data_IF_962261953664
#
_entry.id   IF_962261953664
#
_cell.length_a   1.000
_cell.length_b   1.000
_cell.length_c   1.000
_cell.angle_alpha   90.00
_cell.angle_beta   90.00
_cell.angle_gamma   90.00
#
_symmetry.space_group_name_H-M   'P 1'
#
loop_
_entity.id
_entity.type
_entity.pdbx_description
1 polymer ?
#
# COMPACT_ATOMS: atom_id res chain seq x y z
N UNK A 1 61.49 -59.62 -8.78
CA UNK A 1 62.91 -59.42 -8.62
C UNK A 1 61.98 -57.96 -7.31
N UNK A 2 63.33 -58.55 -5.96
CA UNK A 2 62.67 -57.44 -4.94
C UNK A 2 63.28 -56.20 -5.40
N UNK A 3 62.71 -55.00 -4.22
CA UNK A 3 63.17 -53.76 -4.60
C UNK A 3 62.24 -53.15 -3.38
N UNK A 4 62.84 -52.79 -2.00
CA UNK A 4 61.66 -52.26 -0.83
C UNK A 4 62.41 -50.94 -0.87
N UNK A 5 62.14 -50.19 -0.84
CA UNK A 5 62.30 -48.68 0.17
C UNK A 5 61.36 -48.37 1.13
N UNK A 6 61.25 -48.53 2.20
CA UNK A 6 61.95 -47.78 3.52
C UNK A 6 60.74 -46.01 3.72
N UNK A 7 60.03 -46.81 5.22
CA UNK A 7 59.49 -45.76 5.75
C UNK A 7 60.60 -45.14 6.63
N UNK A 8 60.08 -43.40 6.98
CA UNK A 8 59.96 -43.08 8.29
C UNK A 8 59.27 -41.74 8.48
N UNK A 9 58.43 -41.13 9.19
CA UNK A 9 58.83 -41.32 10.44
C UNK A 9 57.37 -40.19 10.91
N UNK A 10 57.07 -40.87 12.16
CA UNK A 10 56.04 -40.04 13.74
C UNK A 10 54.99 -39.27 13.40
N UNK A 11 53.55 -39.80 13.95
CA UNK A 11 52.94 -38.65 13.87
C UNK A 11 52.85 -38.45 15.36
N UNK A 12 53.20 -37.15 16.25
CA UNK A 12 52.76 -37.25 17.43
C UNK A 12 51.17 -37.14 18.14
N UNK A 13 51.17 -37.95 19.18
CA UNK A 13 49.90 -38.12 19.99
C UNK A 13 49.61 -37.12 20.63
N UNK A 14 48.97 -35.78 20.18
CA UNK A 14 48.73 -34.67 20.60
C UNK A 14 47.53 -33.60 20.30
N UNK A 15 47.00 -33.83 19.08
CA UNK A 15 45.88 -33.51 18.44
C UNK A 15 44.66 -34.47 19.04
N UNK A 16 44.45 -35.64 19.02
CA UNK A 16 43.60 -36.48 20.05
C UNK A 16 42.69 -35.66 21.24
N UNK A 17 43.91 -35.33 21.93
CA UNK A 17 43.51 -34.86 23.56
C UNK A 17 42.99 -33.21 23.61
N UNK A 18 43.08 -32.29 22.69
CA UNK A 18 43.12 -31.30 22.29
C UNK A 18 41.30 -30.98 22.12
N UNK A 19 41.03 -32.21 20.97
CA UNK A 19 39.53 -32.14 20.31
C UNK A 19 38.32 -32.80 21.29
N UNK A 20 39.15 -33.34 22.14
CA UNK A 20 38.27 -34.07 23.30
C UNK A 20 37.99 -32.90 24.28
N UNK A 21 39.12 -31.99 24.93
CA UNK A 21 38.76 -31.03 25.99
C UNK A 21 37.76 -30.28 24.95
N UNK A 22 38.06 -29.51 23.75
CA UNK A 22 37.00 -28.95 23.45
C UNK A 22 35.52 -29.55 23.49
N UNK A 23 35.36 -30.26 22.70
CA UNK A 23 33.90 -31.10 23.46
C UNK A 23 33.47 -31.07 24.65
N UNK A 24 34.40 -31.49 25.11
CA UNK A 24 33.92 -31.34 27.39
C UNK A 24 33.53 -30.12 27.28
N UNK A 25 34.31 -28.96 26.89
CA UNK A 25 34.11 -27.52 27.24
C UNK A 25 33.12 -27.01 26.56
N UNK A 26 32.48 -27.67 25.32
CA UNK A 26 31.37 -27.23 24.81
C UNK A 26 29.93 -27.88 25.96
N UNK A 27 30.10 -29.13 26.09
CA UNK A 27 29.27 -29.60 26.69
C UNK A 27 28.64 -29.41 28.17
N UNK A 28 30.07 -28.97 28.67
CA UNK A 28 29.69 -28.53 30.20
C UNK A 28 29.55 -26.87 30.14
N UNK A 29 29.73 -25.88 28.96
CA UNK A 29 29.51 -24.63 28.76
C UNK A 29 28.44 -24.15 28.83
N UNK A 30 27.53 -24.99 28.58
CA UNK A 30 25.91 -25.18 28.82
C UNK A 30 26.07 -25.26 30.35
N UNK A 31 25.86 -24.56 30.87
CA UNK A 31 25.17 -23.79 32.03
C UNK A 31 23.85 -23.57 31.53
N UNK A 32 22.88 -24.73 31.55
CA UNK A 32 21.48 -23.84 31.73
C UNK A 32 21.58 -22.87 33.02
N UNK A 33 21.12 -21.73 32.51
CA UNK A 33 20.76 -20.90 33.35
C UNK A 33 19.21 -21.32 33.23
N UNK A 34 19.10 -21.97 34.47
CA UNK A 34 17.20 -22.13 35.35
C UNK A 34 17.40 -20.89 35.62
N UNK A 35 16.65 -20.19 34.94
CA UNK A 35 15.97 -18.88 35.09
C UNK A 35 14.66 -19.42 35.97
N UNK A 36 14.98 -19.21 37.26
CA UNK A 36 13.48 -19.69 37.84
C UNK A 36 12.43 -18.88 37.13
N UNK A 37 11.79 -19.47 36.72
CA UNK A 37 10.25 -19.26 35.64
C UNK A 37 9.23 -18.97 36.85
N UNK A 38 9.37 -17.60 37.19
CA UNK A 38 8.06 -17.37 38.00
C UNK A 38 7.04 -17.59 36.95
N UNK A 39 6.18 -18.59 37.72
CA UNK A 39 5.28 -19.02 36.50
C UNK A 39 4.26 -18.29 35.91
N UNK A 40 4.33 -17.15 35.62
CA UNK A 40 3.48 -16.11 34.97
C UNK A 40 4.55 -15.53 33.65
N UNK A 41 4.18 -16.53 32.37
CA UNK A 41 5.43 -15.26 31.41
C UNK A 41 4.93 -14.29 31.38
N UNK A 42 5.56 -12.57 31.44
CA UNK A 42 4.68 -11.81 30.81
C UNK A 42 4.38 -11.82 29.74
N UNK A 43 3.05 -12.18 29.36
CA UNK A 43 2.59 -12.38 28.07
C UNK A 43 2.92 -11.35 27.13
N UNK A 44 3.21 -9.80 27.20
CA UNK A 44 3.53 -8.97 26.77
C UNK A 44 4.29 -7.53 27.31
N UNK A 45 5.92 -7.36 27.32
CA UNK A 45 6.47 -5.76 28.00
C UNK A 45 6.16 -5.09 26.98
N UNK A 46 5.06 -4.44 26.96
CA UNK A 46 4.85 -3.06 25.81
C UNK A 46 6.21 -1.98 25.76
N UNK A 47 6.93 -1.40 25.29
CA UNK A 47 8.18 -0.89 24.82
C UNK A 47 7.82 -0.25 23.13
N UNK A 48 8.52 0.87 23.00
CA UNK A 48 8.82 1.40 21.64
C UNK A 48 8.81 -0.05 20.66
N UNK A 49 7.74 0.07 19.75
CA UNK A 49 7.26 -1.44 19.06
C UNK A 49 8.09 -0.69 17.11
N UNK A 50 9.07 -1.38 17.41
CA UNK A 50 9.87 -1.13 15.63
C UNK A 50 9.83 -2.55 14.59
N UNK A 51 8.60 -2.96 13.99
CA UNK A 51 8.81 -4.13 12.90
C UNK A 51 7.84 -3.70 11.50
N UNK A 52 8.50 -4.65 11.15
CA UNK A 52 7.86 -4.44 9.72
C UNK A 52 6.41 -5.28 9.60
N UNK A 53 6.11 -6.23 10.56
CA UNK A 53 4.96 -7.06 11.03
C UNK A 53 3.80 -5.84 11.27
N UNK A 54 3.71 -4.83 11.87
CA UNK A 54 3.09 -3.67 11.74
C UNK A 54 3.31 -2.30 11.24
N UNK A 55 2.08 -1.96 10.43
CA UNK A 55 3.14 -0.80 9.85
C UNK A 55 1.85 0.77 10.48
N UNK A 56 1.53 1.53 11.00
CA UNK A 56 -0.47 2.02 11.24
C UNK A 56 0.61 3.13 10.55
N UNK A 57 -0.34 3.84 9.58
CA UNK A 57 -0.24 5.21 8.62
C UNK A 57 -0.99 6.16 9.28
N UNK A 58 -1.12 7.60 8.91
CA UNK A 58 -1.86 8.74 8.93
C UNK A 58 -2.13 9.06 7.74
N UNK A 59 -3.31 9.32 7.16
CA UNK A 59 -3.30 10.61 5.63
C UNK A 59 -3.79 11.22 6.36
N UNK A 60 -3.30 12.25 6.47
CA UNK A 60 -4.31 13.63 6.10
C UNK A 60 -3.82 14.19 4.95
N UNK A 61 -5.24 14.84 4.24
CA UNK A 61 -5.51 15.53 3.08
C UNK A 61 -4.73 16.33 3.20
N UNK A 62 -4.13 17.15 2.10
CA UNK A 62 -3.78 17.54 0.95
C UNK A 62 -4.81 18.41 0.45
N UNK A 63 -4.75 20.08 0.16
CA UNK A 63 -5.31 20.41 -0.92
C UNK A 63 -4.55 20.46 -2.31
N UNK A 64 -5.79 20.22 -3.14
CA UNK A 64 -5.36 20.22 -4.71
C UNK A 64 -5.49 21.48 -5.13
N UNK A 65 -4.92 22.45 -6.18
CA UNK A 65 -5.45 23.44 -6.98
C UNK A 65 -5.07 23.42 -8.66
N UNK A 66 -6.16 23.52 -9.44
CA UNK A 66 -6.07 23.31 -10.51
C UNK A 66 -7.58 23.39 -11.17
N UNK A 67 -7.24 22.20 -12.51
CA UNK A 67 -8.60 22.43 -13.89
C UNK A 67 -8.59 20.94 -13.76
N UNK A 68 -10.36 20.47 -14.01
CA UNK A 68 -10.50 19.52 -14.60
C UNK A 68 -11.22 19.11 -15.98
N UNK A 69 -11.54 19.27 -16.58
CA UNK A 69 -12.78 18.65 -17.71
C UNK A 69 -13.50 17.40 -16.92
N UNK A 70 -14.84 18.63 -16.80
CA UNK A 70 -16.02 18.09 -15.98
C UNK A 70 -16.84 17.83 -17.14
N UNK A 71 -17.21 16.43 -17.65
CA UNK A 71 -18.85 16.29 -18.17
C UNK A 71 -19.62 17.35 -17.23
N UNK A 72 -21.00 18.15 -17.38
CA UNK A 72 -22.35 17.90 -17.00
C UNK A 72 -22.58 16.52 -17.40
N UNK A 73 -23.50 16.06 -16.68
CA UNK A 73 -24.65 14.35 -16.73
C UNK A 73 -25.70 15.57 -17.35
N UNK A 74 -26.48 15.02 -18.63
CA UNK A 74 -27.41 15.57 -19.29
C UNK A 74 -28.89 15.62 -18.68
N UNK A 75 -29.04 14.52 -17.59
CA UNK A 75 -30.03 14.80 -16.46
C UNK A 75 -30.47 15.87 -15.63
N UNK A 76 -29.39 17.15 -15.99
CA UNK A 76 -29.99 18.24 -15.21
C UNK A 76 -30.85 19.11 -15.61
N UNK A 77 -31.21 18.65 -17.39
CA UNK A 77 -31.65 19.40 -18.54
C UNK A 77 -32.93 19.38 -19.21
N UNK A 78 -34.11 18.97 -18.09
CA UNK A 78 -35.40 18.19 -18.76
C UNK A 78 -36.31 19.03 -17.60
N UNK A 79 -36.19 20.45 -17.84
CA UNK A 79 -37.48 21.35 -17.97
C UNK A 79 -37.23 23.03 -18.78
N UNK A 80 -37.14 22.93 -20.15
CA UNK A 80 -37.49 23.87 -20.94
C UNK A 80 -38.45 23.36 -22.48
N UNK A 81 -38.98 24.00 -22.34
CA UNK A 81 -40.29 24.08 -23.63
C UNK A 81 -40.18 23.68 -24.85
N UNK A 82 -40.10 22.10 -25.39
CA UNK A 82 -40.08 22.26 -26.80
C UNK A 82 -41.16 23.33 -27.66
N UNK A 83 -40.48 24.04 -28.89
CA UNK A 83 -40.77 24.44 -29.89
C UNK A 83 -40.00 23.75 -30.80
N UNK A 84 -41.25 22.87 -31.85
CA UNK A 84 -40.54 22.03 -32.44
C UNK A 84 -40.45 22.87 -34.04
N UNK A 85 -39.02 22.70 -34.95
CA UNK A 85 -38.87 22.79 -35.51
C UNK A 85 -37.58 21.65 -36.43
N UNK A 86 -38.15 20.89 -37.71
CA UNK A 86 -37.80 19.80 -37.76
C UNK A 86 -36.58 20.53 -38.49
N UNK A 87 -35.20 20.21 -38.62
CA UNK A 87 -34.22 19.98 -38.79
C UNK A 87 -34.12 18.44 -39.73
N UNK A 88 -33.60 18.75 -40.98
CA UNK A 88 -33.13 16.94 -41.32
C UNK A 88 -31.80 16.37 -40.96
N UNK A 89 -32.26 15.42 -40.67
CA UNK A 89 -30.85 14.19 -40.30
C UNK A 89 -29.91 14.14 -41.42
N UNK A 90 -29.22 14.60 -41.86
CA UNK A 90 -28.21 14.18 -43.00
C UNK A 90 -26.95 14.62 -43.37
N UNK A 91 -26.27 14.64 -41.75
CA UNK A 91 -25.11 14.29 -42.24
C UNK A 91 -24.35 13.98 -40.36
N UNK A 92 -24.42 12.95 -40.10
CA UNK A 92 -23.80 12.26 -38.72
C UNK A 92 -23.07 10.87 -39.38
N UNK A 93 -22.95 10.71 -40.49
CA UNK A 93 -21.76 9.15 -40.51
C UNK A 93 -20.59 9.32 -40.68
N UNK A 94 -20.50 10.50 -40.71
CA UNK A 94 -18.27 10.69 -41.33
C UNK A 94 -17.43 10.87 -40.13
N UNK A 95 -17.95 10.88 -38.64
CA UNK A 95 -16.96 11.20 -37.57
C UNK A 95 -16.57 9.99 -36.55
N UNK A 96 -17.44 8.83 -36.96
CA UNK A 96 -17.25 7.91 -36.15
C UNK A 96 -16.19 6.89 -36.25
N UNK A 97 -15.18 7.33 -36.77
CA UNK A 97 -14.07 6.32 -38.05
C UNK A 97 -12.58 6.99 -36.70
N UNK A 98 -12.72 8.17 -36.54
CA UNK A 98 -11.80 9.07 -35.89
C UNK A 98 -11.78 8.68 -34.06
N UNK A 99 -12.26 7.49 -33.66
CA UNK A 99 -11.99 7.60 -32.11
C UNK A 99 -10.79 6.88 -31.70
N UNK A 100 -10.37 6.67 -32.66
CA UNK A 100 -9.62 5.53 -32.11
C UNK A 100 -7.79 6.24 -31.88
N UNK A 101 -7.61 7.70 -31.25
CA UNK A 101 -6.50 8.23 -30.81
C UNK A 101 -6.88 9.57 -29.63
N UNK A 102 -7.82 9.64 -29.00
CA UNK A 102 -8.22 10.60 -28.20
C UNK A 102 -6.94 10.55 -26.66
N UNK A 103 -6.16 10.91 -26.67
CA UNK A 103 -5.10 11.07 -25.23
C UNK A 103 -5.25 11.31 -24.29
N UNK A 104 -5.78 10.90 -23.09
CA UNK A 104 -6.24 11.09 -21.61
C UNK A 104 -5.21 11.55 -21.00
N UNK A 105 -4.57 13.40 -21.11
CA UNK A 105 -3.38 13.57 -20.46
C UNK A 105 -3.72 14.53 -19.24
N UNK A 106 -3.07 13.79 -18.44
CA UNK A 106 -2.85 14.71 -16.62
C UNK A 106 -1.88 15.22 -15.86
N UNK A 107 -1.56 16.27 -15.64
CA UNK A 107 -0.31 16.87 -15.01
C UNK A 107 -0.33 16.92 -13.69
N UNK A 108 0.35 16.77 -13.10
CA UNK A 108 0.69 16.62 -11.64
C UNK A 108 1.91 17.87 -11.37
N UNK A 109 1.73 18.48 -10.73
CA UNK A 109 2.89 19.60 -10.38
C UNK A 109 3.04 19.29 -9.00
N UNK A 110 3.71 18.67 -8.50
CA UNK A 110 4.42 18.58 -7.02
C UNK A 110 5.01 19.40 -6.46
N UNK A 111 4.84 19.97 -5.45
CA UNK A 111 5.57 20.59 -5.02
C UNK A 111 6.33 20.12 -3.12
N UNK A 112 7.41 20.08 -2.91
CA UNK A 112 7.71 19.54 -1.54
C UNK A 112 7.37 20.37 -0.98
N UNK A 113 6.89 20.07 0.41
CA UNK A 113 6.97 21.12 1.90
C UNK A 113 8.12 21.44 2.06
N UNK A 114 8.80 22.32 2.01
CA UNK A 114 9.86 23.17 2.88
C UNK A 114 9.49 23.07 4.01
N UNK A 115 8.90 22.61 4.73
CA UNK A 115 8.67 22.63 6.47
C UNK A 115 10.06 22.21 6.74
N UNK A 116 11.62 23.37 6.79
CA UNK A 116 12.22 23.18 8.20
C UNK A 116 13.15 21.67 8.13
N UNK A 117 13.32 20.97 7.65
CA UNK A 117 14.15 20.18 7.63
C UNK A 117 15.32 21.26 7.82
N UNK A 118 15.74 21.48 8.25
CA UNK A 118 16.97 22.32 9.01
C UNK A 118 18.33 20.76 8.58
N UNK A 119 18.15 19.86 7.67
CA UNK A 119 19.23 18.77 7.26
C UNK A 119 20.19 19.59 6.87
N UNK A 120 21.57 19.63 7.45
CA UNK A 120 22.41 19.85 7.37
C UNK A 120 22.96 19.84 5.85
N UNK A 121 23.47 20.61 5.13
CA UNK A 121 24.21 21.00 3.69
C UNK A 121 25.21 19.68 3.10
N UNK A 122 25.69 18.78 3.98
CA UNK A 122 26.46 17.77 3.78
C UNK A 122 25.70 16.17 3.62
N UNK A 123 25.14 15.54 2.82
CA UNK A 123 25.70 14.82 2.54
C UNK A 123 24.80 14.27 0.81
N UNK A 124 26.16 14.00 -0.08
CA UNK A 124 25.93 14.41 -1.26
C UNK A 124 25.02 12.77 -1.68
N UNK A 125 24.24 12.16 -1.64
CA UNK A 125 23.48 10.82 -1.94
C UNK A 125 21.86 11.13 -0.77
N UNK A 126 21.01 12.15 -1.28
CA UNK A 126 19.63 12.00 -1.27
C UNK A 126 19.29 11.05 -2.40
N UNK A 127 18.82 10.13 -1.75
CA UNK A 127 17.57 9.39 -2.37
C UNK A 127 16.43 10.58 -2.90
N UNK A 128 15.70 10.39 -3.84
CA UNK A 128 14.51 10.77 -3.66
C UNK A 128 13.30 10.72 -3.14
N UNK A 129 13.12 11.30 -2.39
CA UNK A 129 11.40 10.96 -1.58
C UNK A 129 10.29 10.47 -2.37
N UNK A 130 10.02 9.38 -2.04
CA UNK A 130 9.00 8.08 -2.85
C UNK A 130 8.16 8.73 -2.57
N UNK A 131 7.32 8.79 -3.64
CA UNK A 131 5.52 9.05 -3.94
C UNK A 131 5.14 7.81 -4.41
N UNK A 132 4.03 7.83 -3.89
CA UNK A 132 3.05 6.99 -4.52
C UNK A 132 1.88 7.85 -5.31
N UNK A 133 1.32 7.61 -6.67
CA UNK A 133 0.42 7.77 -7.19
C UNK A 133 -0.40 6.62 -7.54
N UNK A 134 -1.28 6.25 -6.79
CA UNK A 134 -2.84 5.07 -7.35
C UNK A 134 -3.39 5.62 -8.30
N UNK A 135 -3.51 4.85 -9.41
CA UNK A 135 -4.66 5.36 -10.89
C UNK A 135 -5.89 4.68 -10.44
N UNK A 136 -6.99 4.86 -10.32
CA UNK A 136 -8.08 4.32 -10.25
C UNK A 136 -8.75 5.31 -11.86
N UNK A 137 -9.87 3.84 -12.09
CA UNK A 137 -10.75 4.22 -13.14
C UNK A 137 -12.25 4.32 -12.65
N UNK A 138 -12.63 5.06 -13.67
CA UNK A 138 -13.93 5.65 -13.43
C UNK A 138 -15.06 4.14 -13.77
N UNK A 139 -15.94 3.69 -12.89
CA UNK A 139 -16.98 3.28 -13.44
C UNK A 139 -17.93 4.35 -14.04
N UNK A 140 -18.14 5.15 -13.84
CA UNK A 140 -19.28 6.25 -13.54
C UNK A 140 -19.73 6.44 -15.23
N UNK A 141 -20.20 5.63 -16.05
CA UNK A 141 -19.81 5.67 -17.74
C UNK A 141 -21.11 4.04 -18.02
N UNK A 142 -22.00 4.39 -18.87
CA UNK A 142 -22.44 3.91 -19.94
C UNK A 142 -22.05 2.71 -21.19
N UNK A 143 -20.34 3.47 -21.13
CA UNK A 143 -19.61 2.85 -22.03
C UNK A 143 -19.01 1.64 -21.24
N UNK A 144 -18.93 0.57 -22.01
CA UNK A 144 -18.20 -0.49 -21.23
C UNK A 144 -16.88 -0.85 -22.11
N UNK A 145 -15.91 0.50 -21.28
CA UNK A 145 -14.29 0.26 -21.87
C UNK A 145 -13.86 -0.54 -20.78
N UNK A 146 -12.79 -1.21 -21.25
CA UNK A 146 -12.00 -1.95 -20.40
C UNK A 146 -10.93 -0.93 -19.64
N UNK A 147 -10.38 -1.05 -18.95
CA UNK A 147 -9.50 -0.20 -18.02
C UNK A 147 -7.82 -0.40 -18.57
N UNK A 148 -7.81 -1.75 -19.43
CA UNK A 148 -6.36 -1.62 -20.51
C UNK A 148 -6.70 -1.02 -21.49
N UNK A 149 -7.93 -0.36 -21.92
CA UNK A 149 -7.78 0.70 -22.63
C UNK A 149 -7.58 2.29 -22.57
N UNK A 150 -8.47 2.36 -21.20
CA UNK A 150 -8.47 4.01 -20.49
C UNK A 150 -6.91 4.15 -20.02
N UNK A 151 -6.09 2.77 -19.51
CA UNK A 151 -4.64 3.04 -19.29
C UNK A 151 -3.25 3.27 -20.70
N UNK A 152 -4.20 2.49 -21.85
CA UNK A 152 -3.29 2.37 -22.80
C UNK A 152 -3.49 4.15 -23.74
N UNK A 153 -4.44 5.03 -23.45
CA UNK A 153 -4.28 5.66 -23.38
C UNK A 153 -3.67 7.13 -23.19
N UNK A 154 -3.13 6.54 -21.85
CA UNK A 154 -3.10 7.95 -20.53
C UNK A 154 -1.76 8.25 -21.05
N UNK A 155 -1.65 9.41 -20.70
CA UNK A 155 -0.24 10.69 -20.61
C UNK A 155 -0.61 11.16 -19.25
N UNK A 156 0.78 10.80 -18.46
CA UNK A 156 1.25 11.25 -17.70
C UNK A 156 2.21 12.38 -17.43
N UNK A 157 2.08 13.39 -17.14
CA UNK A 157 3.02 14.45 -17.12
C UNK A 157 3.17 14.91 -15.63
N UNK A 158 4.49 14.01 -15.03
CA UNK A 158 4.57 14.14 -13.39
C UNK A 158 5.93 14.97 -13.16
N UNK A 159 5.37 16.53 -12.78
CA UNK A 159 6.50 17.51 -12.80
C UNK A 159 6.52 17.58 -11.08
N UNK A 160 8.25 17.69 -10.25
CA UNK A 160 8.64 18.24 -9.16
C UNK A 160 9.70 19.32 -8.81
N UNK A 161 9.09 19.75 -7.87
CA UNK A 161 10.25 21.03 -8.06
C UNK A 161 11.96 20.04 -7.02
N UNK A 162 11.73 19.30 -6.90
CA UNK A 162 13.23 18.10 -6.43
C UNK A 162 12.79 16.63 -7.16
N UNK A 163 13.91 16.16 -7.53
CA UNK A 163 13.86 14.82 -7.59
C UNK A 163 12.95 13.68 -6.80
N UNK A 164 11.83 13.17 -6.95
CA UNK A 164 11.20 12.05 -6.14
C UNK A 164 11.25 10.76 -7.11
N UNK A 165 11.00 9.84 -6.26
CA UNK A 165 11.17 8.70 -6.98
C UNK A 165 9.21 8.53 -7.02
N UNK A 166 8.90 8.02 -7.94
CA UNK A 166 7.69 7.91 -8.25
C UNK A 166 7.12 6.42 -8.05
N UNK A 167 5.88 5.80 -7.13
CA UNK A 167 5.61 4.37 -7.31
C UNK A 167 4.52 4.54 -7.93
N UNK A 168 3.90 4.33 -9.32
CA UNK A 168 2.90 3.74 -10.09
C UNK A 168 2.05 2.64 -10.03
N UNK A 169 1.04 2.81 -9.21
CA UNK A 169 -0.12 1.60 -9.28
C UNK A 169 -1.28 1.68 -9.56
N UNK A 170 -1.56 1.33 -10.37
CA UNK A 170 -3.00 1.27 -11.45
C UNK A 170 -3.81 -0.26 -10.18
N UNK A 171 -4.86 0.59 -10.35
CA UNK A 171 -5.77 -0.38 -9.52
C UNK A 171 -6.85 -0.62 -10.20
N UNK A 172 -6.87 -1.75 -10.80
CA UNK A 172 -7.47 -2.87 -11.59
C UNK A 172 -9.20 -3.14 -10.25
N UNK A 173 -10.23 -2.92 -10.95
CA UNK A 173 -11.47 -3.63 -10.05
C UNK A 173 -11.66 -4.81 -10.02
N UNK A 174 -11.21 -5.46 -11.01
CA UNK A 174 -11.85 -6.75 -11.47
C UNK A 174 -10.60 -8.09 -11.15
N UNK A 175 -10.60 -9.43 -10.75
CA UNK A 175 -9.35 -10.16 -10.21
C UNK A 175 -9.38 -11.41 -11.82
N UNK A 176 -10.13 -10.69 -12.71
CA UNK A 176 -9.96 -11.49 -14.02
C UNK A 176 -9.19 -11.07 -15.66
N UNK A 177 -8.84 -9.62 -15.23
CA UNK A 177 -7.68 -9.40 -16.11
C UNK A 177 -5.92 -9.45 -16.06
N UNK A 178 -5.92 -10.37 -15.46
CA UNK A 178 -4.44 -11.02 -15.39
C UNK A 178 -4.15 -12.01 -15.90
N UNK A 179 -5.19 -12.33 -16.73
CA UNK A 179 -4.57 -13.53 -17.70
C UNK A 179 -4.00 -13.10 -18.92
N UNK A 180 -2.36 -13.19 -18.84
CA UNK A 180 -1.55 -13.49 -19.33
C UNK A 180 -1.34 -12.97 -21.39
N UNK A 181 -2.09 -12.52 -21.76
CA UNK A 181 -2.17 -12.42 -23.26
C UNK A 181 -2.39 -11.23 -23.79
N UNK A 182 -2.45 -10.12 -23.68
CA UNK A 182 -2.78 -8.85 -23.97
C UNK A 182 -1.42 -8.08 -24.19
N UNK A 183 -0.61 -8.44 -25.33
CA UNK A 183 0.82 -8.46 -25.72
C UNK A 183 0.52 -6.54 -26.85
N UNK A 184 -0.68 -6.49 -26.91
CA UNK A 184 -0.97 -5.65 -28.24
C UNK A 184 -1.56 -4.09 -27.37
N UNK A 185 -2.18 -3.81 -26.03
CA UNK A 185 -2.47 -2.77 -26.05
C UNK A 185 -1.43 -1.64 -25.62
N UNK A 186 -1.74 -0.48 -26.47
CA UNK A 186 -0.99 0.75 -26.31
C UNK A 186 -0.76 0.83 -24.85
N UNK A 187 0.52 1.14 -24.52
CA UNK A 187 1.33 1.35 -23.06
C UNK A 187 1.17 2.71 -23.02
N UNK A 188 0.57 3.29 -21.42
CA UNK A 188 0.50 4.61 -21.34
C UNK A 188 2.20 5.38 -21.24
N UNK A 189 2.00 6.58 -21.54
CA UNK A 189 2.85 7.87 -21.66
C UNK A 189 3.69 8.25 -20.49
N UNK A 190 4.59 8.32 -20.35
CA UNK A 190 4.87 8.85 -18.29
C UNK A 190 5.87 10.01 -18.52
N UNK A 191 5.74 11.25 -18.49
CA UNK A 191 6.68 12.04 -18.73
C UNK A 191 7.05 12.14 -17.31
N UNK A 192 8.76 12.22 -16.84
CA UNK A 192 8.96 12.47 -15.51
C UNK A 192 9.96 13.79 -15.38
N UNK A 193 10.04 14.94 -14.57
CA UNK A 193 10.54 15.82 -14.35
C UNK A 193 12.46 14.94 -14.18
N UNK A 194 13.09 15.81 -14.59
CA UNK A 194 14.75 15.45 -14.80
C UNK A 194 15.11 14.87 -13.69
N UNK A 195 16.22 13.78 -13.25
CA UNK A 195 16.46 13.35 -12.01
C UNK A 195 15.28 12.84 -11.02
N UNK A 196 14.14 13.00 -11.38
CA UNK A 196 12.98 11.72 -10.85
C UNK A 196 13.61 10.63 -11.44
N UNK A 197 13.30 9.12 -10.34
CA UNK A 197 12.66 7.90 -10.92
C UNK A 197 11.88 7.31 -11.10
N UNK A 198 11.07 6.64 -11.49
CA UNK A 198 9.68 5.78 -11.72
C UNK A 198 9.35 4.41 -12.08
N UNK A 199 8.79 3.67 -11.12
CA UNK A 199 8.45 2.42 -11.06
C UNK A 199 6.86 2.38 -10.95
N UNK A 200 6.60 0.63 -11.16
CA UNK A 200 5.15 0.85 -11.12
C UNK A 200 4.73 -0.59 -11.04
N UNK A 201 3.59 -0.87 -11.38
CA UNK A 201 2.51 -2.63 -11.14
C UNK A 201 2.62 -2.47 -12.57
N UNK A 202 2.80 -1.89 -13.53
CA UNK A 202 1.86 -2.03 -15.06
C UNK A 202 2.97 -1.54 -15.92
N UNK A 203 2.56 -2.02 -17.26
CA UNK A 203 3.83 -1.63 -17.99
C UNK A 203 3.78 -0.19 -18.57
N UNK A 204 5.12 0.67 -18.88
CA UNK A 204 4.78 2.12 -19.13
C UNK A 204 5.67 2.64 -19.75
N UNK A 205 5.78 3.23 -20.83
CA UNK A 205 7.00 3.60 -21.68
C UNK A 205 7.08 5.27 -20.76
N UNK A 206 8.73 5.90 -20.30
CA UNK A 206 8.59 6.51 -19.37
C UNK A 206 9.90 7.56 -20.29
N UNK A 207 9.86 8.95 -20.56
CA UNK A 207 10.97 10.12 -20.46
C UNK A 207 11.34 10.78 -19.37
N UNK A 208 12.62 11.32 -19.65
CA UNK A 208 12.56 12.49 -18.89
C UNK A 208 12.53 13.75 -19.37
N UNK A 209 12.11 14.62 -18.72
CA UNK A 209 11.81 16.28 -19.50
C UNK A 209 12.33 17.30 -18.74
N UNK A 210 13.19 18.18 -19.07
CA UNK A 210 13.67 19.35 -18.36
C UNK A 210 12.54 20.43 -18.72
N UNK A 211 12.07 21.06 -17.22
CA UNK A 211 11.14 22.14 -17.43
C UNK A 211 11.79 23.04 -16.36
N UNK A 212 12.52 24.52 -16.99
CA UNK A 212 12.86 25.32 -15.97
C UNK A 212 12.41 25.72 -14.82
N UNK A 213 11.15 26.17 -15.15
CA UNK A 213 10.59 26.57 -14.27
C UNK A 213 8.60 25.89 -14.83
N UNK A 214 7.49 26.13 -13.71
CA UNK A 214 6.41 26.20 -14.06
C UNK A 214 5.72 26.58 -15.61
N UNK A 215 6.06 27.99 -15.76
CA UNK A 215 5.14 28.27 -16.88
C UNK A 215 6.17 27.79 -18.34
N UNK A 216 7.35 27.37 -18.21
CA UNK A 216 8.04 25.98 -19.28
C UNK A 216 7.56 24.70 -19.72
N UNK A 217 6.64 24.96 -18.14
CA UNK A 217 5.89 22.90 -18.30
C UNK A 217 4.80 23.56 -18.49
N UNK A 218 3.91 24.71 -18.50
CA UNK A 218 2.37 25.38 -18.93
C UNK A 218 2.27 25.42 -20.20
N UNK A 219 3.28 25.98 -20.69
CA UNK A 219 3.84 26.60 -22.00
C UNK A 219 4.12 24.46 -23.30
N UNK A 220 4.39 24.17 -22.89
CA UNK A 220 4.89 22.99 -23.22
C UNK A 220 3.70 22.18 -23.37
N UNK A 221 3.06 21.57 -22.08
CA UNK A 221 1.62 21.54 -21.95
C UNK A 221 0.25 21.71 -23.39
N UNK A 222 0.41 23.24 -23.12
CA UNK A 222 -0.58 23.50 -24.16
C UNK A 222 -0.31 23.75 -25.73
N UNK A 223 1.42 23.05 -25.79
CA UNK A 223 1.80 23.02 -27.51
C UNK A 223 1.62 21.91 -27.76
N UNK A 224 1.61 20.95 -26.67
CA UNK A 224 1.79 19.36 -27.12
C UNK A 224 0.66 18.71 -27.33
N UNK A 225 -0.27 19.30 -26.23
CA UNK A 225 -1.68 18.86 -25.93
C UNK A 225 -2.79 19.67 -25.46
N UNK A 226 -3.46 20.04 -26.76
CA UNK A 226 -4.31 20.80 -26.97
C UNK A 226 -5.73 20.71 -26.38
N UNK A 227 -5.93 18.81 -25.86
CA UNK A 227 -7.14 18.86 -25.02
C UNK A 227 -6.29 18.05 -23.47
N UNK A 228 -6.53 19.00 -22.25
CA UNK A 228 -5.79 18.60 -21.53
C UNK A 228 -7.16 18.31 -20.46
N UNK A 229 -7.03 16.67 -19.70
CA UNK A 229 -8.29 16.27 -19.06
C UNK A 229 -7.91 17.02 -17.83
N UNK A 230 -6.84 17.22 -16.90
CA UNK A 230 -6.41 17.96 -15.84
C UNK A 230 -5.23 18.59 -15.80
N UNK A 231 -5.05 19.55 -14.92
CA UNK A 231 -3.81 20.15 -14.53
C UNK A 231 -3.94 20.37 -13.20
N UNK A 232 -3.39 19.46 -12.16
CA UNK A 232 -3.15 19.33 -10.56
C UNK A 232 -2.05 19.93 -10.04
N UNK A 233 -1.50 21.16 -9.00
CA UNK A 233 -0.62 21.49 -7.80
C UNK A 233 -1.00 20.71 -7.30
N UNK A 234 0.02 20.48 -5.80
CA UNK A 234 -0.47 19.90 -4.85
C UNK A 234 1.16 20.05 -4.12
N UNK A 235 1.18 20.75 -2.69
CA UNK A 235 1.98 20.68 -1.99
C UNK A 235 2.15 19.73 -0.92
N UNK A 236 3.13 18.98 -0.78
CA UNK A 236 3.82 17.87 -0.02
C UNK A 236 2.67 16.77 0.79
N UNK A 237 2.64 16.27 -0.41
CA UNK A 237 1.79 15.00 -0.86
C UNK A 237 3.28 13.68 -1.30
N UNK A 238 2.81 12.58 -0.19
CA UNK A 238 3.60 11.40 -0.93
C UNK A 238 2.26 10.33 -1.15
N UNK A 239 1.01 10.44 -1.25
CA UNK A 239 0.51 9.46 -1.72
C UNK A 239 -1.04 10.50 -2.31
N UNK A 240 -0.80 9.92 -3.76
CA UNK A 240 -1.74 10.95 -4.40
C UNK A 240 -2.77 9.44 -5.49
N UNK A 241 -4.03 9.72 -5.18
CA UNK A 241 -4.73 8.81 -5.82
C UNK A 241 -5.81 9.87 -7.31
N UNK A 242 -5.45 9.52 -8.14
CA UNK A 242 -5.84 9.97 -9.64
C UNK A 242 -7.02 9.40 -9.87
N UNK A 243 -8.34 9.55 -10.64
CA UNK A 243 -9.06 9.08 -11.33
C UNK A 243 -9.10 9.22 -12.92
N UNK A 244 -8.83 8.18 -13.37
CA UNK A 244 -9.13 8.24 -15.37
C UNK A 244 -10.32 7.30 -15.67
N UNK A 245 -10.62 8.01 -17.22
CA UNK A 245 -11.02 7.19 -17.79
C UNK A 245 -12.61 7.81 -18.11
N UNK A 246 -12.62 8.86 -17.72
CA UNK A 246 -14.10 10.64 -17.49
C UNK A 246 -14.31 11.11 -18.80
N UNK A 247 -12.74 10.83 -19.91
CA UNK A 247 -13.08 11.65 -21.26
C UNK A 247 -13.67 11.40 -21.90
N UNK A 248 -13.46 9.94 -22.48
CA UNK A 248 -14.54 9.62 -23.72
C UNK A 248 -16.07 10.05 -24.31
N UNK A 249 -16.51 10.40 -22.84
CA UNK A 249 -18.24 11.06 -22.99
C UNK A 249 -17.60 12.52 -23.41
N UNK A 250 -16.55 12.92 -23.71
CA UNK A 250 -16.55 14.27 -23.83
C UNK A 250 -16.44 14.20 -25.86
N UNK A 251 -15.71 13.26 -26.33
CA UNK A 251 -15.57 13.15 -27.82
C UNK A 251 -16.77 13.37 -28.42
N UNK A 252 -18.06 12.79 -28.11
CA UNK A 252 -19.34 12.57 -28.05
C UNK A 252 -20.13 13.91 -28.22
N UNK A 253 -19.81 15.03 -27.52
CA UNK A 253 -20.56 16.59 -27.42
C UNK A 253 -19.36 17.35 -26.93
N UNK A 254 -18.44 18.02 -27.98
CA UNK A 254 -17.04 18.55 -27.86
C UNK A 254 -17.67 20.21 -27.55
N UNK A 255 -18.94 20.15 -27.40
CA UNK A 255 -19.78 21.64 -27.52
C UNK A 255 -19.82 21.81 -26.09
N UNK A 256 -20.47 20.95 -25.38
CA UNK A 256 -20.48 20.74 -23.44
C UNK A 256 -19.55 20.71 -22.56
N UNK A 257 -18.13 20.38 -23.04
CA UNK A 257 -16.52 20.37 -22.20
C UNK A 257 -16.05 21.62 -21.68
N UNK A 258 -15.80 21.94 -20.30
CA UNK A 258 -15.37 23.33 -19.90
C UNK A 258 -13.90 23.04 -20.75
N UNK A 259 -13.36 23.70 -21.43
CA UNK A 259 -11.62 23.63 -21.11
C UNK A 259 -11.14 23.91 -20.31
N UNK A 260 -10.16 23.41 -19.97
CA UNK A 260 -9.10 22.87 -18.72
C UNK A 260 -8.23 23.75 -18.38
N UNK A 261 -8.84 25.33 -17.78
CA UNK A 261 -8.15 26.41 -17.54
C UNK A 261 -7.21 25.67 -16.35
N UNK A 262 -5.60 25.68 -17.11
CA UNK A 262 -4.35 25.52 -16.22
C UNK A 262 -4.11 26.80 -15.18
N UNK A 263 -4.38 27.63 -15.04
CA UNK A 263 -4.56 29.17 -13.90
C UNK A 263 -5.55 28.80 -13.54
N UNK A 264 -6.60 28.15 -13.13
CA UNK A 264 -7.54 27.87 -11.86
C UNK A 264 -6.92 27.16 -10.88
N UNK A 265 -7.78 28.17 -9.62
CA UNK A 265 -7.18 27.63 -8.11
C UNK A 265 -8.67 26.77 -7.68
N UNK A 266 -9.39 26.33 -8.32
CA UNK A 266 -10.15 25.57 -7.90
C UNK A 266 -9.67 24.17 -7.39
N UNK A 267 -10.36 23.14 -6.64
CA UNK A 267 -9.72 22.32 -6.06
C UNK A 267 -10.00 21.10 -7.30
N UNK A 268 -9.43 19.86 -7.18
CA UNK A 268 -9.02 18.65 -8.04
C UNK A 268 -10.28 18.21 -7.82
N UNK A 269 -10.89 17.73 -9.02
CA UNK A 269 -11.91 17.01 -9.02
C UNK A 269 -11.58 15.13 -9.33
N UNK A 270 -10.48 15.11 -9.87
CA UNK A 270 -9.97 13.98 -10.58
C UNK A 270 -8.30 13.67 -9.65
N UNK A 271 -7.71 14.76 -8.60
CA UNK A 271 -6.86 14.40 -7.64
C UNK A 271 -6.91 14.62 -6.66
N UNK A 272 -6.85 13.26 -5.30
CA UNK A 272 -7.05 13.29 -4.29
C UNK A 272 -5.68 13.39 -3.42
N UNK A 273 -5.35 14.44 -2.91
CA UNK A 273 -4.07 14.06 -2.36
C UNK A 273 -3.74 14.02 -0.83
N UNK A 274 -2.55 13.30 0.07
CA UNK A 274 -2.42 12.89 1.13
C UNK A 274 -1.12 13.27 1.49
N UNK A 275 -0.95 13.56 2.87
CA UNK A 275 0.65 12.95 3.75
C UNK A 275 0.67 11.84 4.57
N UNK A 276 1.04 11.00 4.23
CA UNK A 276 1.09 9.90 5.06
C UNK A 276 2.03 9.78 5.62
N UNK A 277 2.27 9.26 7.02
CA UNK A 277 3.79 9.52 8.10
C UNK A 277 2.77 7.86 8.97
N UNK A 278 4.30 7.26 8.86
CA UNK A 278 4.03 6.44 9.82
C UNK A 278 4.01 6.97 11.15
N UNK A 279 3.16 6.24 12.03
CA UNK A 279 2.87 6.22 13.67
C UNK A 279 4.26 6.26 14.38
N UNK A 280 4.37 6.17 15.67
CA UNK A 280 4.55 5.62 16.81
C UNK A 280 3.78 4.52 17.31
N UNK A 281 4.30 3.08 17.26
CA UNK A 281 3.51 2.24 18.11
C UNK A 281 4.16 1.42 19.07
N UNK A 282 3.73 1.47 20.20
CA UNK A 282 3.56 0.49 21.24
C UNK A 282 3.50 -0.24 21.75
N UNK A 283 4.35 -1.47 21.85
CA UNK A 283 3.55 -3.39 21.64
C UNK A 283 5.15 -3.97 22.45
N UNK A 284 4.55 -5.30 21.69
CA UNK A 284 5.61 -6.26 22.09
C UNK A 284 4.99 -7.07 20.46
N UNK A 285 6.12 -7.92 20.04
CA UNK A 285 6.17 -8.92 19.21
C UNK A 285 7.17 -10.37 19.84
N UNK A 286 6.73 -11.49 19.55
CA UNK A 286 6.89 -12.34 19.33
C UNK A 286 7.17 -13.27 18.18
N UNK A 287 8.27 -13.36 17.33
CA UNK A 287 8.97 -13.50 16.22
C UNK A 287 8.93 -15.18 16.26
N UNK A 288 9.26 -15.63 17.40
CA UNK A 288 9.44 -17.13 17.62
C UNK A 288 8.14 -17.45 17.74
N UNK A 289 6.91 -16.80 17.79
CA UNK A 289 5.35 -17.72 17.65
C UNK A 289 5.10 -17.65 16.32
N UNK A 290 5.63 -17.27 15.79
CA UNK A 290 5.44 -17.26 13.86
C UNK A 290 5.08 -18.40 13.62
N UNK A 291 3.56 -18.91 13.47
CA UNK A 291 3.77 -19.84 13.12
C UNK A 291 3.69 -21.44 13.83
N UNK A 292 4.15 -21.28 15.33
CA UNK A 292 4.62 -22.13 16.35
C UNK A 292 2.79 -22.69 16.44
N UNK A 293 2.31 -21.94 16.62
CA UNK A 293 0.67 -22.27 16.88
C UNK A 293 -0.70 -22.75 15.65
N UNK A 294 -1.21 -23.24 15.71
CA UNK A 294 -2.36 -23.64 14.78
C UNK A 294 -2.70 -22.20 13.96
N UNK A 295 -2.88 -20.98 14.65
CA UNK A 295 -3.75 -19.81 14.38
C UNK A 295 -2.34 -18.36 15.25
N UNK A 296 -2.04 -17.67 14.26
CA UNK A 296 -1.51 -16.46 14.56
C UNK A 296 -1.95 -15.59 14.92
N UNK A 297 -2.25 -15.02 16.10
CA UNK A 297 -3.14 -14.25 16.72
C UNK A 297 -2.33 -12.85 16.99
N UNK A 298 -2.93 -11.48 15.96
CA UNK A 298 -2.66 -10.25 16.39
C UNK A 298 -3.40 -9.23 17.16
N UNK A 299 -3.13 -8.63 17.82
CA UNK A 299 -3.99 -8.12 18.77
C UNK A 299 -3.65 -6.11 18.72
N UNK A 300 -4.34 -5.46 18.11
CA UNK A 300 -4.42 -3.68 17.71
C UNK A 300 -5.28 -3.27 18.42
N UNK A 301 -4.97 -2.31 19.38
CA UNK A 301 -5.49 -1.28 20.21
C UNK A 301 -5.16 0.11 19.49
N UNK A 302 -6.20 0.65 18.83
CA UNK A 302 -6.18 2.57 18.26
C UNK A 302 -6.89 3.38 19.21
N UNK A 303 -6.04 4.07 19.53
CA UNK A 303 -6.06 5.60 20.64
C UNK A 303 -6.31 6.39 19.37
N UNK A 304 -7.88 6.36 19.09
CA UNK A 304 -8.92 7.13 18.24
C UNK A 304 -8.89 8.43 18.63
N UNK A 305 -8.16 9.26 20.06
CA UNK A 305 -8.19 9.92 21.02
C UNK A 305 -9.45 10.00 22.22
N UNK A 306 -9.56 11.20 22.71
CA UNK A 306 -10.26 11.45 23.90
C UNK A 306 -11.79 11.49 22.95
N UNK A 307 -12.99 11.17 23.46
CA UNK A 307 -14.46 11.46 23.03
C UNK A 307 -14.25 13.19 22.90
N UNK A 308 -13.96 14.18 22.13
CA UNK A 308 -14.32 15.28 21.89
C UNK A 308 -15.52 15.11 21.74
N UNK A 309 -16.31 15.90 22.44
CA UNK A 309 -17.84 16.24 21.96
C UNK A 309 -18.33 16.67 20.44
N UNK A 310 -17.95 16.22 19.69
CA UNK A 310 -18.60 16.18 18.29
C UNK A 310 -19.61 15.12 17.45
N UNK A 311 -20.87 15.52 18.37
CA UNK A 311 -21.52 14.43 18.03
C UNK A 311 -22.33 14.14 16.75
N UNK A 312 -21.81 15.15 15.89
CA UNK A 312 -22.25 14.67 14.72
C UNK A 312 -21.20 13.85 13.39
N UNK A 313 -20.03 13.66 14.18
CA UNK A 313 -19.30 12.96 12.64
C UNK A 313 -19.25 11.25 13.54
N UNK A 314 -20.31 10.70 12.19
CA UNK A 314 -20.17 9.16 12.21
C UNK A 314 -18.23 8.45 12.34
N UNK A 315 -18.20 7.38 12.73
CA UNK A 315 -17.31 6.44 13.26
C UNK A 315 -16.08 6.56 11.53
N UNK A 316 -14.95 6.79 12.11
CA UNK A 316 -13.81 7.10 11.42
C UNK A 316 -13.49 5.50 10.64
N UNK A 317 -14.01 6.00 9.15
CA UNK A 317 -13.15 4.58 8.58
C UNK A 317 -11.76 4.45 8.72
N UNK A 318 -11.03 2.83 8.95
CA UNK A 318 -10.25 2.58 9.51
C UNK A 318 -9.49 1.03 8.59
N UNK A 319 -8.76 1.90 7.19
CA UNK A 319 -8.59 0.90 6.60
C UNK A 319 -7.45 -0.63 7.22
N UNK A 320 -7.57 -2.25 6.98
CA UNK A 320 -7.29 -2.71 7.71
C UNK A 320 -6.29 -3.30 6.09
N UNK A 321 -4.98 -3.86 5.91
CA UNK A 321 -4.53 -4.48 5.33
C UNK A 321 -3.71 -5.57 5.22
N UNK A 322 -4.21 -6.86 5.34
CA UNK A 322 -3.47 -7.99 6.30
C UNK A 322 -2.75 -8.73 4.94
N UNK A 323 -1.33 -8.88 4.63
CA UNK A 323 -0.96 -9.24 3.73
C UNK A 323 0.12 -10.37 4.27
N UNK A 324 -0.05 -11.29 3.22
CA UNK A 324 0.74 -13.05 3.87
C UNK A 324 2.59 -12.49 3.18
N UNK A 325 3.26 -12.72 3.56
CA UNK A 325 5.26 -12.38 3.67
C UNK A 325 5.32 -13.52 2.14
N UNK A 326 5.60 -12.56 1.24
CA UNK A 326 6.36 -13.12 -0.08
C UNK A 326 5.64 -13.75 -1.12
N UNK A 327 5.89 -13.82 -2.39
CA UNK A 327 5.05 -13.78 -3.49
C UNK A 327 3.76 -14.85 -3.57
N UNK A 328 4.40 -16.34 -2.55
CA UNK A 328 3.19 -17.08 -2.37
C UNK A 328 2.10 -16.70 -1.23
N UNK A 329 0.90 -17.41 -1.76
CA UNK A 329 0.10 -17.11 -0.50
C UNK A 329 0.66 -18.18 0.50
N UNK A 330 0.24 -17.62 2.03
CA UNK A 330 0.83 -18.12 2.92
C UNK A 330 0.34 -18.81 3.98
N UNK A 331 0.33 -20.55 4.25
CA UNK A 331 -0.48 -21.12 4.66
C UNK A 331 -1.17 -21.15 6.15
N UNK A 332 -1.82 -19.96 6.49
CA UNK A 332 -1.87 -19.48 7.77
C UNK A 332 -3.57 -19.61 8.31
N UNK A 333 -3.69 -19.60 9.36
CA UNK A 333 -4.81 -19.35 10.18
C UNK A 333 -4.42 -17.89 11.16
N UNK A 334 -5.31 -16.89 10.72
CA UNK A 334 -5.16 -15.97 11.40
C UNK A 334 -6.30 -15.64 12.32
N UNK A 335 -6.22 -14.68 13.56
CA UNK A 335 -7.24 -14.30 14.41
C UNK A 335 -6.74 -13.01 14.52
N UNK A 336 -7.22 -11.91 14.28
CA UNK A 336 -7.08 -10.19 14.54
C UNK A 336 -8.02 -9.57 15.42
N UNK A 337 -7.75 -9.25 16.69
CA UNK A 337 -8.33 -8.54 17.81
C UNK A 337 -8.32 -7.01 17.31
N UNK A 338 -9.44 -6.32 17.41
CA UNK A 338 -9.10 -4.96 16.98
C UNK A 338 -9.80 -4.09 17.82
N UNK A 339 -9.34 -3.08 19.05
CA UNK A 339 -9.91 -2.72 20.22
C UNK A 339 -9.74 -1.39 19.67
N UNK A 340 -10.45 -0.57 19.84
CA UNK A 340 -10.83 0.95 20.02
C UNK A 340 -11.33 1.25 21.14
N UNK A 341 -10.47 2.49 21.81
CA UNK A 341 -11.44 3.31 22.37
C UNK A 341 -12.67 4.40 22.29
N UNK A 342 -13.31 4.48 20.96
CA UNK A 342 -13.96 5.02 19.94
C UNK A 342 -14.93 4.08 19.01
N UNK A 343 -15.85 4.30 19.05
CA UNK A 343 -17.11 3.43 17.88
C UNK A 343 -16.24 3.81 16.10
N UNK A 344 -15.27 2.76 15.26
CA UNK A 344 -14.69 2.65 14.22
C UNK A 344 -15.16 2.12 13.51
N UNK A 345 -15.02 2.49 11.82
CA UNK A 345 -15.46 1.23 10.98
C UNK A 345 -14.61 1.05 10.42
N UNK A 346 -13.90 -0.67 10.71
CA UNK A 346 -12.96 -0.95 10.09
C UNK A 346 -13.68 -1.78 9.08
N UNK A 347 -12.32 -1.43 8.00
CA UNK A 347 -12.52 -1.64 6.11
C UNK A 347 -11.49 -3.02 6.05
N UNK A 348 -11.86 -3.89 6.06
CA UNK A 348 -10.88 -5.55 6.08
C UNK A 348 -10.42 -5.41 4.23
N UNK A 349 -9.77 -5.72 4.68
CA UNK A 349 -9.02 -6.15 3.30
C UNK A 349 -7.49 -7.38 3.47
N UNK A 350 -7.70 -8.58 2.63
CA UNK A 350 -6.93 -9.77 3.10
C UNK A 350 -5.95 -9.83 1.71
N UNK A 351 -4.87 -10.17 1.12
CA UNK A 351 -4.42 -10.65 0.26
C UNK A 351 -3.24 -11.80 0.91
N UNK A 352 -2.80 -12.20 -0.32
CA UNK A 352 -1.90 -13.48 0.11
C UNK A 352 -1.85 -15.09 0.95
N UNK A 353 -2.96 -14.96 1.69
CA UNK A 353 -2.88 -15.50 2.92
C UNK A 353 -4.08 -16.88 2.31
N UNK A 354 -3.54 -17.80 2.77
CA UNK A 354 -4.61 -19.35 2.67
C UNK A 354 -5.05 -19.90 3.88
N UNK A 355 -6.36 -19.64 4.43
CA UNK A 355 -6.81 -20.12 4.98
C UNK A 355 -7.97 -19.23 6.34
N UNK A 356 -8.23 -19.56 7.75
CA UNK A 356 -9.09 -18.80 8.07
C UNK A 356 -8.95 -17.93 8.95
N UNK A 357 -9.60 -16.49 8.52
CA UNK A 357 -9.15 -15.66 8.91
C UNK A 357 -10.27 -15.31 10.09
N UNK A 358 -9.99 -14.65 11.32
CA UNK A 358 -11.33 -14.46 12.13
C UNK A 358 -10.60 -12.90 13.02
N UNK A 359 -11.56 -12.36 12.64
CA UNK A 359 -11.30 -10.54 12.89
C UNK A 359 -12.55 -10.45 14.32
N UNK A 360 -12.06 -9.95 15.34
CA UNK A 360 -12.95 -9.85 16.39
C UNK A 360 -12.91 -8.18 16.87
N UNK A 361 -14.19 -7.34 16.75
CA UNK A 361 -13.91 -6.20 17.43
C UNK A 361 -15.01 -6.10 18.41
N UNK A 362 -14.77 -4.75 19.07
CA UNK A 362 -15.81 -4.08 19.98
C UNK A 362 -17.40 -4.66 19.41
N UNK A 363 -18.66 -4.08 20.36
CA UNK A 363 -19.89 -4.88 20.30
C UNK A 363 -20.41 -2.88 19.62
N UNK A 364 -19.68 -1.95 19.47
CA UNK A 364 -19.83 -0.87 18.81
C UNK A 364 -19.13 -0.23 17.62
N UNK A 365 -18.21 -1.18 17.09
CA UNK A 365 -17.31 -1.10 15.77
C UNK A 365 -18.17 -1.68 15.10
N UNK A 366 -18.12 -1.52 13.89
CA UNK A 366 -18.48 -1.77 12.38
C UNK A 366 -17.30 -2.30 11.35
N UNK A 367 -17.58 -3.77 11.43
CA UNK A 367 -16.25 -4.07 10.71
C UNK A 367 -16.96 -4.35 8.78
N UNK A 368 -16.40 -3.20 7.93
CA UNK A 368 -16.99 -3.71 6.81
C UNK A 368 -15.80 -4.58 5.60
N UNK A 369 -16.06 -5.83 4.99
CA UNK A 369 -15.36 -7.03 4.50
C UNK A 369 -15.25 -6.32 2.97
N UNK A 370 -13.99 -5.30 3.12
CA UNK A 370 -13.56 -4.19 1.66
C UNK A 370 -12.72 -5.88 0.17
N UNK A 371 -12.45 -6.37 1.21
CA UNK A 371 -11.90 -7.82 -0.37
C UNK A 371 -11.35 -8.67 0.64
N UNK A 372 -11.87 -9.83 0.12
CA UNK A 372 -11.27 -10.89 1.00
C UNK A 372 -10.89 -11.73 -0.71
N UNK A 373 -9.53 -12.87 -0.51
CA UNK A 373 -9.16 -13.54 -1.36
C UNK A 373 -9.97 -14.95 -1.62
N UNK A 374 -10.16 -15.36 -2.84
CA UNK A 374 -10.77 -16.93 -3.29
C UNK A 374 -10.69 -17.85 -2.20
N UNK A 375 -9.18 -18.19 -1.80
CA UNK A 375 -9.24 -18.69 -0.81
C UNK A 375 -8.60 -18.84 0.85
N UNK A 376 -9.63 -17.75 1.29
CA UNK A 376 -9.77 -17.03 2.87
C UNK A 376 -11.05 -17.14 2.59
N UNK A 377 -11.17 -17.45 4.45
CA UNK A 377 -12.44 -17.73 4.77
C UNK A 377 -12.60 -16.53 5.59
N UNK A 378 -13.11 -15.25 5.60
CA UNK A 378 -13.13 -14.70 6.68
C UNK A 378 -14.24 -14.49 7.89
N UNK A 379 -14.31 -14.91 9.03
CA UNK A 379 -15.44 -14.77 9.98
C UNK A 379 -15.20 -13.34 10.67
N UNK A 380 -16.35 -12.83 10.95
CA UNK A 380 -16.47 -11.17 11.57
C UNK A 380 -17.29 -11.76 12.62
N UNK A 381 -16.66 -11.41 14.04
CA UNK A 381 -17.34 -11.77 15.63
C UNK A 381 -16.97 -10.29 15.89
N UNK A 382 -18.12 -10.24 16.90
CA UNK A 382 -18.58 -8.93 17.60
C UNK A 382 -18.73 -9.45 19.00
N UNK A 383 -17.62 -8.66 20.04
CA UNK A 383 -17.66 -9.17 21.71
C UNK A 383 -17.09 -8.39 22.70
N UNK A 384 -17.76 -7.93 23.74
CA UNK A 384 -16.92 -6.93 24.39
C UNK A 384 -15.71 -7.61 24.80
N UNK A 385 -14.91 -6.26 24.42
CA UNK A 385 -13.27 -6.38 24.55
C UNK A 385 -12.65 -5.72 25.84
N UNK A 386 -11.95 -6.38 26.88
CA UNK A 386 -11.26 -5.39 28.32
C UNK A 386 -10.82 -4.26 27.60
N UNK A 387 -11.03 -3.39 28.51
CA UNK A 387 -9.71 -2.26 28.14
C UNK A 387 -8.43 -1.82 29.01
N UNK A 388 -8.78 -3.20 30.33
CA UNK A 388 -7.35 -3.16 30.78
C UNK A 388 -6.52 -4.00 29.74
N UNK A 389 -5.09 -3.70 29.55
CA UNK A 389 -4.11 -4.79 28.52
C UNK A 389 -4.36 -6.23 29.59
N UNK A 390 -3.42 -6.26 30.50
CA UNK A 390 -3.44 -7.30 30.98
C UNK A 390 -4.81 -8.24 31.38
N UNK A 391 -6.19 -7.65 31.25
CA UNK A 391 -7.66 -8.66 30.77
C UNK A 391 -7.32 -8.98 29.41
N UNK A 392 -7.30 -8.14 28.97
CA UNK A 392 -7.27 -8.47 27.32
C UNK A 392 -5.95 -9.35 26.72
N UNK A 393 -4.86 -9.07 27.07
CA UNK A 393 -4.27 -10.41 26.59
C UNK A 393 -4.48 -11.87 27.22
N UNK A 394 -5.34 -11.52 28.45
CA UNK A 394 -5.60 -13.06 29.16
C UNK A 394 -6.83 -13.86 28.64
N UNK A 395 -7.92 -12.61 28.26
CA UNK A 395 -9.33 -13.25 27.50
C UNK A 395 -8.85 -13.64 25.61
N UNK A 396 -8.01 -13.48 25.33
CA UNK A 396 -7.15 -13.15 23.89
C UNK A 396 -6.42 -15.15 23.67
N UNK A 397 -5.44 -15.28 25.14
CA UNK A 397 -5.19 -16.03 25.27
C UNK A 397 -6.23 -17.67 25.60
N UNK A 398 -6.49 -17.20 26.51
CA UNK A 398 -7.64 -18.40 26.64
C UNK A 398 -8.70 -19.07 25.71
N UNK A 399 -9.22 -17.79 25.05
CA UNK A 399 -9.78 -18.24 23.86
C UNK A 399 -9.30 -18.82 22.19
N UNK A 400 -8.30 -18.08 22.29
CA UNK A 400 -7.79 -18.05 21.09
C UNK A 400 -6.05 -18.87 21.12
N UNK A 401 -4.75 -17.92 21.34
CA UNK A 401 -3.79 -18.71 21.42
C UNK A 401 -3.15 -17.27 21.92
N UNK A 402 -1.80 -17.57 22.53
CA UNK A 402 -1.17 -16.54 22.73
C UNK A 402 -0.91 -15.58 21.81
N UNK A 403 -1.40 -14.17 21.97
CA UNK A 403 -0.79 -13.11 20.56
C UNK A 403 1.12 -12.86 20.32
N UNK A 404 0.83 -12.80 18.85
CA UNK A 404 2.13 -13.26 18.43
C UNK A 404 2.60 -11.45 18.30
N UNK A 405 1.79 -10.73 18.35
CA UNK A 405 1.76 -9.01 17.95
C UNK A 405 0.71 -8.56 19.02
N UNK A 406 1.12 -7.93 20.07
CA UNK A 406 0.63 -6.64 20.27
C UNK A 406 0.94 -5.21 19.56
N UNK A 407 0.02 -4.54 19.16
CA UNK A 407 0.64 -2.96 18.72
C UNK A 407 -0.74 -2.11 19.28
N UNK A 408 -0.16 -1.01 19.95
CA UNK A 408 -1.12 0.70 20.25
C UNK A 408 -0.44 1.15 19.43
N UNK A 409 -1.06 1.97 19.16
CA UNK A 409 -0.77 2.91 18.32
C UNK A 409 -2.12 4.37 18.44
N UNK A 410 -2.03 5.29 17.99
CA UNK A 410 -2.67 6.69 18.12
C UNK A 410 -3.89 6.33 17.06
N UNK A 411 -4.47 7.47 16.74
CA UNK A 411 -5.28 7.57 15.33
C UNK A 411 -4.64 7.08 14.10
N UNK A 412 -4.84 6.34 13.21
CA UNK A 412 -4.48 5.84 12.05
C UNK A 412 -5.47 5.80 11.16
N UNK A 413 -5.61 6.13 9.88
CA UNK A 413 -6.10 6.18 8.77
C UNK A 413 -5.94 4.60 8.01
N UNK A 414 -4.66 3.87 7.94
CA UNK A 414 -4.51 2.42 7.26
C UNK A 414 -3.52 2.06 8.50
N UNK A 415 -4.10 0.59 8.34
CA UNK A 415 -3.19 -0.30 9.25
C UNK A 415 -2.86 -1.63 8.34
N UNK A 416 -1.38 -1.68 8.26
CA UNK A 416 -1.05 -2.77 7.17
C UNK A 416 -0.05 -3.54 7.93
N UNK A 417 -0.53 -4.70 8.13
CA UNK A 417 -0.17 -5.95 8.93
C UNK A 417 0.30 -7.33 7.89
N UNK A 418 1.63 -7.69 7.93
CA UNK A 418 2.03 -8.86 7.66
C UNK A 418 1.91 -9.67 8.57
N UNK A 419 1.89 -11.34 7.39
CA UNK A 419 1.85 -12.47 8.00
C UNK A 419 2.69 -13.47 7.68
N UNK A 420 3.68 -13.86 8.48
CA UNK A 420 4.76 -14.30 8.50
C UNK A 420 4.82 -15.97 7.89
N UNK A 421 5.81 -16.16 7.13
CA UNK A 421 5.69 -17.51 6.64
C UNK A 421 6.61 -18.01 7.71
N UNK A 422 6.39 -19.37 7.99
CA UNK A 422 6.99 -20.51 8.77
C UNK A 422 8.42 -20.16 8.32
N UNK A 423 9.60 -20.12 9.50
CA UNK A 423 10.66 -20.24 9.04
C UNK A 423 10.99 -22.01 9.62
N UNK A 424 11.22 -22.48 8.89
CA UNK A 424 11.68 -23.68 8.67
C UNK A 424 12.86 -24.06 9.40
N UNK A 425 12.94 -23.84 10.79
CA UNK A 425 13.72 -23.63 11.91
C UNK A 425 14.77 -25.09 11.74
N UNK A 426 14.39 -26.24 10.81
CA UNK A 426 15.11 -27.40 10.70
C UNK A 426 15.67 -26.91 9.46
N UNK A 427 16.00 -25.42 8.59
CA UNK A 427 17.57 -25.50 8.00
C UNK A 427 18.27 -24.75 8.36
N UNK A 428 18.45 -23.93 9.84
CA UNK A 428 19.38 -23.56 10.52
C UNK A 428 20.10 -24.74 11.23
N UNK A 429 19.29 -25.49 11.64
CA UNK A 429 19.90 -26.53 12.46
C UNK A 429 20.87 -27.67 11.04
N UNK A 430 20.59 -27.80 10.06
CA UNK A 430 21.19 -28.53 9.06
C UNK A 430 22.52 -27.83 8.83
N UNK A 431 22.52 -26.48 9.19
CA UNK A 431 24.53 -26.04 8.92
C UNK A 431 24.72 -26.53 9.65
N UNK A 432 24.03 -26.41 11.07
CA UNK A 432 25.36 -26.62 12.26
C UNK A 432 25.96 -28.15 12.05
N UNK A 433 24.91 -29.03 11.69
CA UNK A 433 25.37 -30.75 11.56
C UNK A 433 26.28 -31.11 10.35
N UNK A 434 26.03 -29.88 9.12
CA UNK A 434 27.24 -30.34 8.24
C UNK A 434 28.34 -29.58 8.52
N UNK A 435 28.94 -29.10 9.54
CA UNK A 435 30.16 -28.10 9.83
C UNK A 435 30.78 -29.04 11.00
N UNK A 436 29.91 -30.59 11.91
CA UNK A 436 30.70 -31.26 12.70
C UNK A 436 30.95 -32.91 11.77
#
# INVERSE_FOLDING_TARGET
MCGGLLIPAAMQPTILSSCLFFMLTILLGCKSSTAESSGNPELCIVSSLVTPYFVPLLDTPRKTRGCSTSYKSAAAQTHSKSHSHHVENKEIHVMAQNVHHMQEVHVIMLHSVTSSFLISHRLKSQTPSPVKLSVNFSQDGEVNESNADVLGRLILVLNSDHPVAWELVANYNNKEDTSDDSYSSPQPLILVSEGSTVEGNFKFNFSHKRWPNKKALQRYVRREYPLLASYTEVKGANHLELKVGSILSLSQNPSLGTECNIDSLTESRVLTAYSTVQLKTEGCFHEDYIGDNQVDVYVVELDAGAKGNRPNRGPLPVLIQLQGEGMRPVPRNVTLILKSHQPIRWQFGANGINGNIIVVSDHEDLVENSAVGGHQNLEVRSKPLPDNLPELLLSVTTEFAPPILYAKTGRASTLRLLVGSTRNKAGEFMFILWCI
#
